data_IF_643369886271
#
_entry.id   IF_643369886271
#
_cell.length_a   1.000
_cell.length_b   1.000
_cell.length_c   1.000
_cell.angle_alpha   90.00
_cell.angle_beta   90.00
_cell.angle_gamma   90.00
#
_symmetry.space_group_name_H-M   'P 1'
#
loop_
_entity.id
_entity.type
_entity.pdbx_description
1 polymer ?
#
# COMPACT_ATOMS: atom_id res chain seq x y z
N UNK A 1 2.49 -22.38 30.79
CA UNK A 1 3.63 -22.41 29.26
C UNK A 1 3.61 -20.99 29.26
N UNK A 2 4.37 -20.37 29.37
CA UNK A 2 4.48 -18.78 29.31
C UNK A 2 4.91 -18.49 27.40
N UNK A 3 4.32 -18.25 26.74
CA UNK A 3 4.91 -17.54 25.48
C UNK A 3 5.01 -16.17 26.11
N UNK A 4 6.76 -15.82 25.60
CA UNK A 4 7.50 -14.72 25.91
C UNK A 4 7.03 -13.89 25.00
N UNK A 5 6.11 -12.65 25.15
CA UNK A 5 5.80 -11.30 24.41
C UNK A 5 6.48 -10.79 23.59
N UNK A 6 8.04 -11.15 23.49
CA UNK A 6 9.09 -9.64 23.15
C UNK A 6 9.87 -9.67 22.38
N UNK A 7 9.25 -10.21 20.77
CA UNK A 7 10.10 -10.03 19.73
C UNK A 7 9.22 -9.36 18.64
N UNK A 8 7.85 -8.97 19.27
CA UNK A 8 7.26 -7.81 18.03
C UNK A 8 7.69 -6.55 18.02
N UNK A 9 9.09 -6.14 18.22
CA UNK A 9 9.51 -5.07 18.16
C UNK A 9 9.06 -4.41 16.84
N UNK A 10 7.73 -3.65 16.79
CA UNK A 10 7.21 -3.43 16.14
C UNK A 10 7.90 -1.83 15.38
N UNK A 11 8.38 -1.73 14.10
CA UNK A 11 9.85 -0.75 13.56
C UNK A 11 8.68 0.46 13.49
N UNK A 12 9.05 1.00 14.92
CA UNK A 12 8.25 2.24 14.73
C UNK A 12 8.79 3.73 14.03
N UNK A 13 9.16 3.26 12.91
CA UNK A 13 9.92 4.18 11.99
C UNK A 13 10.06 4.16 10.98
N UNK A 14 9.88 3.04 9.97
CA UNK A 14 10.17 3.15 8.43
C UNK A 14 8.82 3.91 7.71
N UNK A 15 9.31 4.66 7.32
CA UNK A 15 8.73 5.64 6.34
C UNK A 15 7.90 4.75 4.67
N UNK A 16 9.65 4.59 4.80
CA UNK A 16 9.55 3.80 3.10
C UNK A 16 10.01 2.52 2.87
N UNK A 17 8.94 1.86 2.14
CA UNK A 17 8.89 0.37 2.02
C UNK A 17 9.14 0.23 0.70
N UNK A 18 9.91 -0.82 -0.21
CA UNK A 18 9.77 -1.13 -1.42
C UNK A 18 10.19 -2.71 -1.77
N UNK A 19 9.42 -3.31 -2.05
CA UNK A 19 9.62 -4.85 -2.29
C UNK A 19 9.25 -4.96 -3.54
N UNK A 20 9.89 -4.60 -4.75
CA UNK A 20 9.58 -4.63 -6.39
C UNK A 20 9.94 -6.26 -6.77
N UNK A 21 9.32 -6.60 -7.92
CA UNK A 21 9.20 -7.83 -8.08
C UNK A 21 9.22 -8.97 -7.43
N UNK A 22 8.70 -8.90 -6.34
CA UNK A 22 8.32 -10.10 -5.53
C UNK A 22 6.78 -10.90 -5.45
N UNK A 23 6.77 -11.41 -6.82
CA UNK A 23 5.84 -12.03 -6.90
C UNK A 23 5.13 -12.58 -5.64
N UNK A 24 6.00 -13.50 -4.66
CA UNK A 24 5.22 -13.84 -3.49
C UNK A 24 4.45 -12.84 -2.21
N UNK A 25 4.56 -11.80 -2.41
CA UNK A 25 3.93 -10.85 -1.86
C UNK A 25 2.28 -10.55 -2.64
N UNK A 26 1.37 -11.14 -1.41
CA UNK A 26 0.04 -11.48 -1.58
C UNK A 26 -0.80 -10.00 -0.56
N UNK A 27 -2.33 -10.43 -0.31
CA UNK A 27 -2.67 -9.17 0.53
C UNK A 27 -2.42 -9.84 2.00
N UNK A 28 -2.35 -11.12 1.92
CA UNK A 28 -1.82 -11.73 2.96
C UNK A 28 -0.55 -10.93 3.42
N UNK A 29 0.42 -10.83 2.78
CA UNK A 29 1.59 -10.47 3.32
C UNK A 29 1.62 -8.64 3.63
N UNK A 30 0.44 -7.59 3.02
CA UNK A 30 -0.03 -6.67 2.99
C UNK A 30 -0.17 -6.43 4.56
N UNK A 31 -1.02 -7.75 4.79
CA UNK A 31 -1.92 -7.47 6.43
C UNK A 31 -0.75 -7.71 7.45
N UNK A 32 0.42 -8.54 6.82
CA UNK A 32 1.36 -8.23 7.92
C UNK A 32 2.58 -7.20 7.96
N UNK A 33 2.62 -6.69 7.05
CA UNK A 33 3.56 -5.29 6.43
C UNK A 33 2.08 -4.42 7.49
N UNK A 34 1.76 -3.88 6.70
CA UNK A 34 0.34 -3.27 7.70
C UNK A 34 0.27 -3.08 9.25
N UNK A 35 0.61 -4.42 9.52
CA UNK A 35 0.81 -4.41 10.82
C UNK A 35 2.22 -3.81 12.06
N UNK A 36 3.35 -4.51 11.14
CA UNK A 36 4.78 -4.21 11.11
C UNK A 36 5.56 -2.68 11.31
N UNK A 37 4.60 -2.20 10.48
CA UNK A 37 4.85 -0.66 10.18
C UNK A 37 3.81 0.29 9.76
N UNK A 38 3.48 1.23 11.03
CA UNK A 38 2.51 1.78 10.97
C UNK A 38 2.54 3.59 10.85
N UNK A 39 3.55 3.62 10.10
CA UNK A 39 3.81 4.72 9.84
C UNK A 39 4.13 5.13 8.11
N UNK A 40 3.94 4.02 7.55
CA UNK A 40 4.70 4.37 6.13
C UNK A 40 3.84 5.33 5.54
N UNK A 41 4.67 5.87 4.51
CA UNK A 41 4.87 7.27 3.36
C UNK A 41 5.13 6.88 2.24
N UNK A 42 5.30 5.93 1.76
CA UNK A 42 6.37 5.59 0.52
C UNK A 42 5.87 3.60 0.75
N UNK A 43 4.75 3.24 0.11
CA UNK A 43 4.70 1.87 -0.13
C UNK A 43 5.14 1.68 -1.46
N UNK A 44 5.49 0.41 -1.78
CA UNK A 44 5.98 0.15 -3.28
C UNK A 44 6.18 -1.61 -3.76
N UNK A 45 5.18 -1.94 -4.14
CA UNK A 45 4.43 -3.32 -4.20
C UNK A 45 4.18 -3.56 -5.59
N UNK A 46 5.25 -2.67 -6.42
CA UNK A 46 5.50 -3.36 -7.82
C UNK A 46 5.69 -4.81 -8.50
N UNK A 47 4.90 -5.42 -8.82
CA UNK A 47 5.42 -6.60 -9.72
C UNK A 47 5.13 -7.68 -8.78
N UNK A 48 3.80 -7.12 -7.61
CA UNK A 48 3.58 -8.04 -6.84
C UNK A 48 2.23 -9.06 -7.06
N UNK A 49 1.60 -9.85 -6.83
CA UNK A 49 0.51 -10.89 -7.02
C UNK A 49 -0.94 -9.99 -5.79
N UNK A 50 -0.76 -9.01 -5.04
CA UNK A 50 -1.68 -8.07 -4.54
C UNK A 50 -3.19 -7.70 -5.24
N UNK A 51 -4.01 -7.90 -4.61
CA UNK A 51 -5.15 -7.61 -5.29
C UNK A 51 -6.06 -6.50 -4.82
N UNK A 52 -7.05 -6.36 -5.34
CA UNK A 52 -8.00 -5.36 -4.81
C UNK A 52 -8.63 -5.26 -3.22
N UNK A 53 -8.31 -6.64 -2.49
CA UNK A 53 -8.39 -6.57 -1.25
C UNK A 53 -7.34 -6.30 -0.62
N UNK A 54 -6.31 -6.37 -0.93
CA UNK A 54 -4.89 -5.73 -0.39
C UNK A 54 -4.66 -4.34 -0.59
N UNK A 55 -5.43 -4.18 -1.80
CA UNK A 55 -5.49 -2.27 -1.78
C UNK A 55 -6.30 -1.93 -0.29
N UNK A 56 -7.83 -2.49 -0.18
CA UNK A 56 -8.73 -2.31 0.88
C UNK A 56 -7.60 -2.12 2.24
N UNK A 57 -7.19 -3.18 2.53
CA UNK A 57 -5.99 -3.24 3.81
C UNK A 57 -5.39 -2.16 3.84
N UNK A 58 -4.29 -1.97 2.91
CA UNK A 58 -3.24 -0.43 2.69
C UNK A 58 -4.26 0.94 2.91
N UNK A 59 -5.68 1.14 1.90
CA UNK A 59 -6.31 2.09 2.38
C UNK A 59 -6.79 2.03 3.94
N UNK A 60 -7.10 1.29 4.63
CA UNK A 60 -7.87 1.27 6.03
C UNK A 60 -6.81 1.32 6.84
N UNK A 61 -5.52 0.68 7.06
CA UNK A 61 -4.25 1.15 7.85
C UNK A 61 -3.65 2.17 7.46
N UNK A 62 -3.30 3.22 6.33
CA UNK A 62 -2.27 4.27 6.18
C UNK A 62 -2.98 5.60 5.41
N UNK A 63 -4.49 5.40 5.76
CA UNK A 63 -5.35 6.38 5.33
C UNK A 63 -5.23 7.83 5.43
N UNK A 64 -4.18 7.67 6.93
CA UNK A 64 -3.61 9.01 7.53
C UNK A 64 -1.62 9.43 7.26
N UNK A 65 -1.52 8.29 6.48
CA UNK A 65 0.26 8.55 6.42
C UNK A 65 0.88 8.48 4.98
N UNK A 66 -0.51 7.50 4.07
CA UNK A 66 0.55 7.18 2.79
C UNK A 66 0.35 8.59 2.04
N UNK A 67 1.60 8.83 1.65
CA UNK A 67 1.65 9.62 0.34
C UNK A 67 2.01 9.10 -1.16
N UNK A 68 2.58 7.94 -1.37
CA UNK A 68 2.93 7.50 -2.32
C UNK A 68 2.73 5.65 -2.03
N UNK A 69 2.13 5.59 -3.61
CA UNK A 69 1.81 3.88 -3.58
C UNK A 69 2.11 3.66 -4.96
N UNK A 70 2.99 2.49 -5.16
CA UNK A 70 3.28 2.23 -6.40
C UNK A 70 3.21 0.86 -6.65
N UNK A 71 2.24 0.40 -7.56
CA UNK A 71 1.80 -0.47 -7.77
C UNK A 71 1.58 -1.18 -9.19
N UNK A 72 2.85 -0.58 -9.67
CA UNK A 72 3.05 -1.31 -11.33
C UNK A 72 3.33 -2.55 -11.75
N UNK A 73 2.97 -3.15 -12.48
CA UNK A 73 2.89 -4.55 -12.73
C UNK A 73 1.92 -5.45 -11.92
N UNK A 74 1.05 -5.39 -11.24
CA UNK A 74 0.50 -6.21 -10.51
C UNK A 74 -0.88 -6.63 -11.29
N UNK A 75 -0.75 -7.77 -11.38
CA UNK A 75 -1.98 -8.37 -12.33
C UNK A 75 -3.26 -8.42 -11.80
N UNK A 76 -3.29 -8.40 -10.63
CA UNK A 76 -4.52 -8.79 -9.83
C UNK A 76 -5.23 -7.81 -9.65
N UNK A 77 -5.20 -6.34 -10.01
CA UNK A 77 -5.31 -5.20 -9.42
C UNK A 77 -6.18 -4.77 -10.74
N UNK A 78 -7.22 -4.37 -10.17
CA UNK A 78 -8.59 -3.87 -11.44
C UNK A 78 -8.45 -2.38 -11.01
N UNK A 79 -9.40 -1.43 -12.11
CA UNK A 79 -9.63 -0.21 -11.52
C UNK A 79 -10.11 0.03 -10.75
N UNK A 80 -11.14 -0.67 -10.66
CA UNK A 80 -12.01 -0.46 -9.12
C UNK A 80 -11.30 -0.70 -7.79
N UNK A 81 -9.83 -1.33 -7.69
CA UNK A 81 -9.15 -0.95 -6.70
C UNK A 81 -8.87 0.40 -7.03
N UNK A 82 -8.17 0.59 -8.02
CA UNK A 82 -7.62 1.94 -8.53
C UNK A 82 -8.16 3.39 -7.67
N UNK A 83 -9.72 3.63 -8.20
CA UNK A 83 -10.82 3.74 -8.35
C UNK A 83 -10.96 4.10 -6.26
N UNK A 84 -11.04 3.28 -5.63
CA UNK A 84 -11.20 2.82 -4.14
C UNK A 84 -9.88 3.49 -3.69
N UNK A 85 -8.80 3.46 -4.06
CA UNK A 85 -7.32 3.71 -2.97
C UNK A 85 -7.37 5.56 -3.29
N UNK A 86 -7.56 6.00 -4.51
CA UNK A 86 -7.85 7.57 -4.80
C UNK A 86 -8.81 8.07 -3.93
N UNK A 87 -9.81 7.54 -3.69
CA UNK A 87 -10.97 7.71 -2.76
C UNK A 87 -10.92 7.68 -1.10
N UNK A 88 -10.17 6.68 -0.89
CA UNK A 88 -9.65 6.61 0.55
C UNK A 88 -8.44 7.41 1.02
N UNK A 89 -7.75 7.52 0.47
CA UNK A 89 -6.12 8.06 0.66
C UNK A 89 -5.96 9.53 0.18
N UNK A 90 -6.53 10.10 1.06
CA UNK A 90 -6.50 11.94 0.69
C UNK A 90 -4.97 12.74 0.86
N UNK A 91 -4.30 12.01 1.62
CA UNK A 91 -3.02 12.09 1.55
C UNK A 91 -2.19 11.86 0.10
N UNK A 92 -2.40 10.91 -0.41
CA UNK A 92 -1.65 10.19 -1.49
C UNK A 92 -1.30 11.45 -3.05
N UNK A 93 -0.46 11.58 -3.30
CA UNK A 93 0.30 12.35 -4.06
C UNK A 93 0.83 11.89 -5.31
N UNK A 94 1.10 10.48 -5.26
CA UNK A 94 1.57 9.50 -6.12
C UNK A 94 0.84 8.39 -6.43
N UNK A 95 0.50 7.90 -7.56
CA UNK A 95 0.39 6.28 -7.24
C UNK A 95 0.53 5.50 -8.87
N UNK A 96 1.12 4.83 -9.13
CA UNK A 96 1.31 4.05 -9.72
C UNK A 96 0.30 2.58 -10.48
N UNK A 97 -0.07 2.58 -11.57
CA UNK A 97 -0.59 1.30 -11.91
C UNK A 97 -0.66 1.13 -13.19
N UNK A 98 -0.84 -0.82 -13.81
CA UNK A 98 0.26 -0.99 -15.05
C UNK A 98 1.30 -0.62 -15.30
N UNK A 99 1.19 0.13 -16.55
CA UNK A 99 2.65 0.72 -16.96
C UNK A 99 2.24 2.21 -16.85
N UNK A 100 1.81 2.67 -15.93
CA UNK A 100 1.45 4.21 -15.82
C UNK A 100 2.10 4.35 -14.66
N UNK A 101 1.91 5.65 -14.58
CA UNK A 101 2.09 6.50 -13.57
C UNK A 101 1.46 7.45 -13.18
N UNK A 102 0.89 8.11 -12.43
CA UNK A 102 -0.10 9.31 -12.06
C UNK A 102 0.50 9.53 -11.02
N UNK A 103 0.51 11.32 -11.33
CA UNK A 103 0.94 12.60 -9.82
C UNK A 103 -0.59 13.25 -9.46
N UNK A 104 -1.14 12.47 -8.34
CA UNK A 104 -2.46 13.10 -8.29
C UNK A 104 -2.41 14.60 -7.52
N UNK A 105 -3.49 15.60 -8.49
CA UNK A 105 -3.51 16.47 -7.68
C UNK A 105 -4.14 16.43 -6.08
N UNK A 106 -3.11 17.69 -5.70
CA UNK A 106 -3.77 17.79 -4.06
C UNK A 106 -5.24 18.04 -3.66
N UNK A 107 -5.63 17.13 -3.51
CA UNK A 107 -7.11 16.85 -2.49
C UNK A 107 -8.33 16.98 -3.24
N UNK A 108 -8.40 17.99 -5.10
CA UNK A 108 -9.67 18.52 -5.31
C UNK A 108 -10.03 18.22 -7.02
N UNK A 109 -9.13 17.02 -7.70
CA UNK A 109 -10.20 16.94 -9.00
C UNK A 109 -9.70 15.28 -9.15
N UNK A 110 -9.98 14.69 -8.94
CA UNK A 110 -9.52 13.07 -9.62
C UNK A 110 -11.39 12.85 -10.26
N UNK A 111 -10.99 13.02 -11.50
CA UNK A 111 -11.77 12.02 -12.53
C UNK A 111 -11.14 11.10 -12.63
N UNK A 112 -11.27 9.73 -12.61
CA UNK A 112 -11.80 8.66 -13.40
C UNK A 112 -12.65 8.18 -13.52
#
# INVERSE_FOLDING_TARGET
>A
MKYNSSCFHLISGLQMLSLVLASGITDASVAAIAYSFTKLELLDLSGSSIGDSGIGIICNMFSRTLTRLLLALCPNITSSGIQFATAQLPHLELLSFGNNLEVLPTVRSRRF
#
